data_IF_571662999620
#
_entry.id   IF_571662999620
#
_cell.length_a   1.000
_cell.length_b   1.000
_cell.length_c   1.000
_cell.angle_alpha   90.00
_cell.angle_beta   90.00
_cell.angle_gamma   90.00
#
_symmetry.space_group_name_H-M   'P 1'
#
loop_
_entity.id
_entity.type
_entity.pdbx_description
1 polymer ?
#
# COMPACT_ATOMS: atom_id res chain seq x y z
N UNK A 1 -8.95 51.37 7.13
CA UNK A 1 -10.17 50.19 6.68
C UNK A 1 -9.13 49.32 7.12
N UNK A 2 -9.65 48.31 8.30
CA UNK A 2 -8.55 48.00 9.45
C UNK A 2 -8.37 46.64 8.95
N UNK A 3 -6.97 46.53 9.10
CA UNK A 3 -5.93 45.22 9.41
C UNK A 3 -6.82 44.15 10.05
N UNK A 4 -7.40 44.45 10.81
CA UNK A 4 -8.01 43.13 11.51
C UNK A 4 -9.13 43.03 11.63
N UNK A 5 -9.75 43.17 10.24
CA UNK A 5 -10.77 42.70 9.73
C UNK A 5 -10.50 41.49 8.54
N UNK A 6 -9.30 41.78 7.99
CA UNK A 6 -8.39 40.71 7.54
C UNK A 6 -7.74 39.03 8.36
N UNK A 7 -7.69 39.47 9.56
CA UNK A 7 -6.95 38.14 10.47
C UNK A 7 -8.55 37.87 10.96
N UNK A 8 -9.57 38.04 11.09
CA UNK A 8 -10.75 37.47 11.27
C UNK A 8 -11.34 36.60 10.38
N UNK A 9 -11.29 37.13 9.00
CA UNK A 9 -11.90 36.07 7.84
C UNK A 9 -10.67 35.21 7.16
N UNK A 10 -9.58 35.34 7.93
CA UNK A 10 -8.19 34.03 7.77
C UNK A 10 -9.00 32.58 9.06
N UNK A 11 -9.15 33.74 9.86
CA UNK A 11 -9.40 32.41 10.62
C UNK A 11 -10.63 31.52 11.24
N UNK A 12 -11.65 31.92 10.38
CA UNK A 12 -13.06 31.21 9.91
C UNK A 12 -12.58 29.74 9.31
N UNK A 13 -11.66 30.53 7.66
CA UNK A 13 -11.39 29.21 6.96
C UNK A 13 -10.37 28.41 7.70
N UNK A 14 -9.86 28.67 8.40
CA UNK A 14 -8.82 27.47 9.09
C UNK A 14 -9.61 26.75 10.19
N UNK A 15 -10.80 27.32 10.83
CA UNK A 15 -11.66 26.88 12.12
C UNK A 15 -12.29 25.70 11.18
N UNK A 16 -12.87 25.78 9.54
CA UNK A 16 -13.67 24.97 8.58
C UNK A 16 -12.81 23.35 8.76
N UNK A 17 -11.55 23.23 8.34
CA UNK A 17 -11.31 22.26 8.24
C UNK A 17 -11.10 21.25 9.39
N UNK A 18 -11.19 21.84 10.62
CA UNK A 18 -11.00 20.97 11.19
C UNK A 18 -11.97 20.37 12.51
N UNK A 19 -13.65 20.74 11.40
CA UNK A 19 -14.91 20.41 12.16
C UNK A 19 -15.93 19.67 11.40
N UNK A 20 -14.73 18.53 10.34
CA UNK A 20 -15.94 17.43 9.93
C UNK A 20 -14.64 16.34 10.16
N UNK A 21 -14.35 15.81 11.04
CA UNK A 21 -13.74 14.89 10.95
C UNK A 21 -14.64 13.92 12.27
N UNK A 22 -15.91 14.07 11.60
CA UNK A 22 -17.09 13.18 12.04
C UNK A 22 -16.32 11.91 11.96
N UNK A 23 -16.38 10.63 12.07
CA UNK A 23 -15.66 9.39 12.61
C UNK A 23 -17.24 9.07 11.44
N UNK A 24 -17.30 8.70 10.21
CA UNK A 24 -17.86 8.30 9.07
C UNK A 24 -18.18 7.09 9.73
N UNK A 25 -19.54 7.18 10.32
CA UNK A 25 -20.69 6.41 10.98
C UNK A 25 -20.78 5.41 9.81
N UNK A 26 -20.43 4.26 9.47
CA UNK A 26 -21.28 3.11 8.91
C UNK A 26 -21.65 3.88 7.55
N UNK A 27 -21.68 4.79 6.80
CA UNK A 27 -22.39 4.96 5.48
C UNK A 27 -22.44 3.45 4.39
N UNK A 28 -23.37 2.73 4.87
CA UNK A 28 -23.12 1.54 4.43
C UNK A 28 -22.07 0.74 3.91
N UNK A 29 -22.68 -0.59 4.46
CA UNK A 29 -21.82 -1.72 4.04
C UNK A 29 -21.36 -1.86 2.65
N UNK A 30 -20.50 -1.10 2.13
CA UNK A 30 -20.12 -1.10 0.32
C UNK A 30 -19.57 -3.01 0.41
N UNK A 31 -20.75 -3.61 -0.24
CA UNK A 31 -20.72 -4.76 0.01
C UNK A 31 -18.99 -4.92 -0.33
N UNK A 32 -18.22 -5.99 0.61
CA UNK A 32 -16.72 -6.10 0.44
C UNK A 32 -17.60 -7.72 0.11
N UNK A 33 -17.57 -7.86 -1.20
CA UNK A 33 -18.06 -9.04 -2.00
C UNK A 33 -16.97 -9.50 -2.17
N UNK A 34 -16.65 -10.41 -1.18
CA UNK A 34 -15.57 -11.40 -1.23
C UNK A 34 -16.23 -12.22 -2.09
N UNK A 35 -15.66 -12.21 -3.25
CA UNK A 35 -15.69 -12.95 -4.45
C UNK A 35 -14.78 -13.96 -4.16
N UNK A 36 -15.33 -15.22 -3.49
CA UNK A 36 -14.42 -16.19 -3.84
C UNK A 36 -13.90 -16.38 -4.90
N UNK A 37 -12.76 -16.21 -4.96
CA UNK A 37 -11.80 -16.80 -6.16
C UNK A 37 -12.48 -18.18 -6.56
N UNK A 38 -13.23 -18.23 -7.39
CA UNK A 38 -13.48 -19.55 -8.42
C UNK A 38 -12.44 -20.36 -8.82
N UNK A 39 -11.82 -20.69 -7.53
CA UNK A 39 -10.16 -21.87 -7.77
C UNK A 39 -10.96 -23.01 -9.16
N UNK A 40 -11.84 -23.29 -9.50
CA UNK A 40 -12.34 -23.84 -10.47
C UNK A 40 -11.99 -23.48 -11.64
N UNK A 41 -11.81 -22.17 -11.77
CA UNK A 41 -11.07 -21.67 -13.41
C UNK A 41 -9.67 -22.42 -13.07
N UNK A 42 -9.92 -23.85 -13.90
CA UNK A 42 -8.45 -24.64 -13.76
C UNK A 42 -7.40 -23.59 -14.49
N UNK A 43 -6.78 -23.72 -13.44
CA UNK A 43 -5.06 -23.45 -13.43
C UNK A 43 -4.33 -24.67 -13.95
N UNK A 44 -4.82 -24.62 -15.19
CA UNK A 44 -4.38 -25.96 -16.43
C UNK A 44 -2.59 -25.94 -16.03
N UNK A 45 -2.14 -26.53 -15.86
CA UNK A 45 -0.82 -27.07 -15.40
C UNK A 45 0.04 -27.24 -16.83
N UNK A 46 -0.13 -26.27 -18.12
CA UNK A 46 0.31 -26.49 -19.22
C UNK A 46 1.83 -26.39 -18.95
N UNK A 47 2.39 -27.67 -18.80
CA UNK A 47 3.90 -27.59 -19.50
C UNK A 47 4.49 -27.92 -17.72
N UNK A 48 3.80 -28.28 -16.96
CA UNK A 48 4.58 -28.62 -15.46
C UNK A 48 5.53 -27.33 -14.92
N UNK A 49 4.98 -25.61 -15.49
CA UNK A 49 5.29 -24.29 -14.73
C UNK A 49 4.57 -24.08 -13.67
N UNK A 50 4.82 -23.60 -12.86
CA UNK A 50 3.72 -23.02 -11.70
C UNK A 50 3.24 -21.92 -12.67
N UNK A 51 1.67 -22.16 -12.37
CA UNK A 51 1.03 -21.02 -12.76
C UNK A 51 1.29 -19.69 -12.34
N UNK A 52 0.84 -18.48 -13.29
CA UNK A 52 1.87 -17.52 -12.91
C UNK A 52 0.71 -16.76 -11.91
N UNK A 53 1.13 -16.01 -11.08
CA UNK A 53 1.66 -15.17 -9.81
C UNK A 53 0.58 -14.51 -10.35
N UNK A 54 -1.31 -14.84 -9.77
CA UNK A 54 -2.08 -13.93 -9.18
C UNK A 54 -2.03 -12.47 -9.43
N UNK A 55 -1.61 -12.19 -8.62
CA UNK A 55 -0.71 -10.60 -8.47
C UNK A 55 -0.60 -9.65 -9.10
N UNK A 56 -0.03 -10.68 -10.54
CA UNK A 56 0.90 -9.83 -11.42
C UNK A 56 0.01 -9.12 -12.33
N UNK A 57 -1.27 -9.60 -13.01
CA UNK A 57 -2.43 -9.00 -13.40
C UNK A 57 -3.85 -8.88 -12.99
N UNK A 58 -4.30 -7.65 -13.33
CA UNK A 58 -5.93 -7.13 -12.95
C UNK A 58 -6.68 -8.61 -13.11
N UNK A 59 -7.55 -8.40 -12.75
CA UNK A 59 -8.81 -9.45 -12.76
C UNK A 59 -9.77 -8.73 -12.57
N UNK A 60 -11.38 -9.01 -13.24
CA UNK A 60 -12.61 -8.50 -13.30
C UNK A 60 -13.19 -8.34 -12.32
N UNK A 61 -12.86 -8.84 -10.68
CA UNK A 61 -13.83 -8.81 -9.94
C UNK A 61 -13.69 -7.48 -9.02
N UNK A 62 -12.91 -6.52 -9.20
CA UNK A 62 -12.87 -5.30 -8.57
C UNK A 62 -12.18 -4.42 -9.36
N UNK A 63 -12.26 -2.85 -8.91
CA UNK A 63 -11.78 -1.65 -9.58
C UNK A 63 -10.25 -1.94 -9.05
N UNK A 64 -9.61 -1.88 -7.81
CA UNK A 64 -8.46 -1.96 -7.17
C UNK A 64 -8.56 -3.10 -6.75
N UNK A 65 -6.88 -3.65 -6.82
CA UNK A 65 -6.59 -5.22 -6.34
C UNK A 65 -5.12 -4.31 -5.63
N UNK A 66 -4.93 -4.86 -4.61
CA UNK A 66 -4.14 -5.04 -3.96
C UNK A 66 -3.45 -6.14 -3.25
N UNK A 67 -1.79 -6.49 -3.39
CA UNK A 67 -1.99 -7.84 -2.80
C UNK A 67 -0.47 -7.61 -2.17
N UNK A 68 -0.59 -8.21 -1.23
CA UNK A 68 0.56 -7.74 -0.21
C UNK A 68 1.20 -9.12 0.31
N UNK A 69 2.30 -9.52 0.27
CA UNK A 69 3.35 -10.77 0.08
C UNK A 69 3.43 -10.74 1.65
N UNK A 70 3.00 -12.02 1.92
CA UNK A 70 2.85 -12.78 3.39
C UNK A 70 3.92 -13.85 3.58
N UNK A 71 4.87 -13.73 3.00
CA UNK A 71 6.07 -15.04 3.36
C UNK A 71 7.62 -14.32 3.32
N UNK A 72 7.71 -12.53 2.73
CA UNK A 72 8.79 -11.79 3.46
C UNK A 72 7.71 -10.86 3.52
N UNK A 73 8.96 -10.92 5.13
CA UNK A 73 8.58 -9.04 5.64
C UNK A 73 9.65 -8.44 5.68
N UNK A 74 9.31 -7.34 5.82
CA UNK A 74 10.54 -6.26 5.40
C UNK A 74 10.64 -5.35 6.60
N UNK A 75 11.37 -5.05 7.62
CA UNK A 75 11.49 -3.96 8.89
C UNK A 75 11.32 -2.52 8.04
N UNK A 76 10.63 -1.77 8.09
CA UNK A 76 10.13 -0.15 7.67
C UNK A 76 10.86 0.24 8.35
N UNK A 77 10.90 -0.14 9.99
CA UNK A 77 11.80 0.22 11.05
C UNK A 77 10.93 1.70 11.61
N UNK A 78 11.27 2.44 12.10
CA UNK A 78 10.94 4.11 12.82
C UNK A 78 10.17 4.69 11.89
N UNK A 79 10.54 4.39 10.35
CA UNK A 79 9.52 5.33 9.43
C UNK A 79 8.56 4.40 9.11
N UNK A 80 7.08 5.09 9.71
CA UNK A 80 5.80 4.72 9.66
C UNK A 80 4.73 5.74 9.42
N UNK A 81 3.73 5.41 9.10
CA UNK A 81 2.56 6.48 8.81
C UNK A 81 2.62 7.31 7.93
N UNK A 82 2.41 8.36 7.87
CA UNK A 82 2.20 9.61 7.34
C UNK A 82 3.70 9.92 6.87
N UNK A 83 4.76 9.46 7.20
CA UNK A 83 6.42 9.26 6.94
C UNK A 83 6.63 8.42 6.17
N UNK A 84 6.32 7.37 5.84
CA UNK A 84 6.41 6.36 5.30
C UNK A 84 5.68 6.22 3.71
N UNK A 85 4.42 7.14 4.28
CA UNK A 85 4.02 7.76 2.70
C UNK A 85 4.47 8.65 1.96
N UNK A 86 4.67 9.37 2.56
CA UNK A 86 5.42 10.70 1.70
C UNK A 86 7.21 10.03 1.49
N UNK A 87 7.46 9.27 1.91
CA UNK A 87 8.93 8.74 1.24
C UNK A 87 8.11 7.93 0.15
N UNK A 88 7.44 7.08 0.15
CA UNK A 88 7.22 5.67 -0.41
C UNK A 88 7.04 6.84 -1.87
N UNK A 89 5.81 8.01 -2.10
CA UNK A 89 5.62 8.36 -3.01
C UNK A 89 6.42 9.04 -3.55
N UNK A 90 7.29 9.96 -2.52
CA UNK A 90 8.79 10.57 -3.50
C UNK A 90 9.90 9.69 -4.48
N UNK A 91 9.92 8.36 -3.51
CA UNK A 91 10.80 7.73 -4.08
C UNK A 91 10.03 6.81 -5.68
N UNK A 92 8.72 6.75 -5.60
CA UNK A 92 8.34 6.20 -7.14
C UNK A 92 7.98 7.33 -7.87
N UNK A 93 7.20 8.64 -7.53
CA UNK A 93 7.75 9.69 -8.47
C UNK A 93 8.35 10.04 -9.27
N UNK A 94 9.97 9.90 -8.35
CA UNK A 94 10.97 10.23 -8.97
C UNK A 94 11.79 9.16 -9.89
N UNK A 95 11.56 7.97 -9.60
CA UNK A 95 11.88 6.95 -10.01
C UNK A 95 11.18 6.92 -11.48
N UNK A 96 9.61 6.45 -11.25
CA UNK A 96 8.63 6.27 -12.32
C UNK A 96 7.73 7.72 -12.90
N UNK A 97 8.68 8.54 -13.64
CA UNK A 97 8.41 9.80 -14.00
C UNK A 97 6.97 9.75 -15.05
N UNK A 98 6.07 11.18 -14.92
CA UNK A 98 5.25 11.04 -15.60
C UNK A 98 5.81 11.19 -17.21
N UNK A 99 6.72 11.53 -17.10
CA UNK A 99 6.97 11.98 -18.53
C UNK A 99 7.94 10.71 -19.37
N UNK A 100 7.67 9.46 -19.36
CA UNK A 100 8.37 8.59 -19.70
C UNK A 100 7.47 7.80 -21.20
N UNK A 101 8.27 8.31 -22.15
CA UNK A 101 7.58 7.67 -23.54
C UNK A 101 6.66 6.43 -23.85
N UNK A 102 6.84 5.35 -22.84
CA UNK A 102 6.47 4.54 -22.93
C UNK A 102 4.74 4.21 -21.73
N UNK A 103 4.97 5.48 -21.10
CA UNK A 103 4.27 5.02 -19.58
C UNK A 103 4.51 4.00 -18.68
N UNK A 104 5.68 3.66 -19.10
CA UNK A 104 5.99 2.43 -18.36
C UNK A 104 7.43 2.44 -17.29
N UNK A 105 7.25 1.74 -16.17
CA UNK A 105 8.55 1.90 -15.49
C UNK A 105 8.77 0.38 -15.00
N UNK A 106 10.22 0.15 -15.64
CA UNK A 106 10.84 -1.30 -14.59
C UNK A 106 12.11 -1.03 -14.35
N UNK A 107 12.42 -0.65 -13.10
CA UNK A 107 13.82 -0.33 -12.33
C UNK A 107 13.69 -1.55 -11.43
N UNK A 108 14.92 -2.21 -12.13
CA UNK A 108 15.45 -3.48 -11.14
C UNK A 108 16.72 -2.80 -10.68
N UNK A 109 17.61 -2.00 -10.71
CA UNK A 109 18.87 -1.47 -10.20
C UNK A 109 18.32 -0.31 -8.70
N UNK A 110 17.54 0.28 -8.60
CA UNK A 110 16.70 0.80 -8.07
C UNK A 110 17.21 0.78 -6.34
N UNK A 111 18.27 1.16 -6.07
CA UNK A 111 18.72 1.15 -4.60
C UNK A 111 17.64 2.51 -4.16
N UNK A 112 16.65 2.80 -3.86
CA UNK A 112 16.09 3.75 -3.55
C UNK A 112 15.61 3.05 -2.12
N UNK A 113 16.39 4.09 -1.19
CA UNK A 113 16.66 3.94 -0.01
C UNK A 113 16.38 5.24 0.84
N UNK A 114 15.88 4.68 2.44
CA UNK A 114 15.57 5.48 3.23
C UNK A 114 15.77 5.01 4.26
N UNK A 115 16.62 6.06 5.21
CA UNK A 115 17.49 5.62 6.81
C UNK A 115 15.74 5.21 7.86
N UNK A 116 16.41 4.11 8.15
CA UNK A 116 15.37 3.97 9.30
C UNK A 116 16.54 3.59 10.85
N UNK A 117 15.49 3.15 11.74
CA UNK A 117 16.07 2.39 13.04
C UNK A 117 14.82 1.23 13.40
N UNK A 118 15.81 0.26 13.27
CA UNK A 118 15.31 -0.88 13.37
C UNK A 118 15.74 -2.25 14.41
N UNK A 119 14.90 -3.36 14.55
CA UNK A 119 16.02 -4.18 15.63
C UNK A 119 16.72 -5.49 15.02
N UNK A 120 18.10 -5.25 15.47
CA UNK A 120 18.55 -6.40 14.74
C UNK A 120 17.96 -7.81 15.05
N UNK A 121 18.08 -9.08 14.17
CA UNK A 121 17.52 -10.25 14.39
C UNK A 121 17.28 -10.91 15.62
N UNK A 122 17.89 -10.38 16.64
CA UNK A 122 18.34 -11.08 18.18
C UNK A 122 17.78 -9.85 18.98
N UNK A 123 16.39 -9.50 19.42
CA UNK A 123 16.44 -8.88 20.62
C UNK A 123 17.09 -9.47 21.67
N UNK A 124 17.67 -8.86 22.73
CA UNK A 124 17.62 -7.64 23.24
C UNK A 124 18.76 -6.64 22.38
N UNK A 125 19.48 -7.01 21.43
CA UNK A 125 20.76 -6.58 21.02
C UNK A 125 21.24 -4.75 20.49
N UNK A 126 19.82 -3.98 20.97
CA UNK A 126 19.63 -2.41 20.95
C UNK A 126 19.19 -2.55 19.45
N UNK A 127 18.63 -1.21 19.26
CA UNK A 127 18.85 -0.59 18.21
C UNK A 127 19.72 -0.61 17.04
N UNK A 128 19.24 -0.76 15.59
CA UNK A 128 20.58 -0.23 14.55
C UNK A 128 19.85 0.82 13.80
N UNK A 129 21.18 1.76 13.32
CA UNK A 129 20.27 2.25 12.04
C UNK A 129 20.94 1.97 10.86
N UNK A 130 19.81 1.62 9.81
CA UNK A 130 19.87 0.98 8.25
C UNK A 130 19.06 1.72 7.65
N UNK A 131 18.78 0.74 6.40
CA UNK A 131 18.29 1.08 5.55
C UNK A 131 17.51 0.48 4.88
N UNK A 132 16.06 0.69 4.35
CA UNK A 132 14.81 0.18 3.84
C UNK A 132 14.77 0.80 2.23
N UNK A 133 14.54 -0.17 1.32
CA UNK A 133 14.71 0.52 -0.12
C UNK A 133 13.93 -0.07 -0.93
N UNK A 134 13.44 0.23 -1.49
CA UNK A 134 12.31 -0.19 -2.67
C UNK A 134 13.33 -0.91 -3.80
N UNK A 135 13.60 -2.46 -4.19
CA UNK A 135 14.54 -3.07 -4.55
C UNK A 135 14.26 -3.29 -6.10
N UNK A 136 13.09 -3.30 -6.47
CA UNK A 136 13.03 -3.66 -7.75
C UNK A 136 11.28 -2.70 -8.33
N UNK A 137 10.75 -2.12 -9.38
CA UNK A 137 9.73 -1.87 -9.40
C UNK A 137 9.70 -2.17 -11.00
N UNK A 138 8.04 -2.24 -10.90
CA UNK A 138 7.16 -2.83 -12.00
C UNK A 138 6.10 -2.18 -12.46
N UNK A 139 5.66 -0.83 -13.34
CA UNK A 139 4.91 -0.20 -13.73
C UNK A 139 4.26 -0.11 -14.82
N UNK A 140 3.15 0.37 -15.14
CA UNK A 140 2.88 0.70 -16.25
C UNK A 140 0.92 1.08 -16.04
N UNK A 141 0.98 2.73 -16.77
CA UNK A 141 -0.13 3.50 -16.64
C UNK A 141 -0.74 4.11 -17.86
N UNK A 142 -1.71 4.40 -17.93
CA UNK A 142 -2.54 5.09 -19.43
C UNK A 142 -1.12 6.20 -19.17
N UNK A 143 -1.95 7.18 -17.79
CA UNK A 143 -1.49 9.06 -18.22
C UNK A 143 -1.25 9.02 -16.34
N UNK A 144 -1.02 10.62 -16.56
CA UNK A 144 -0.42 10.93 -15.06
C UNK A 144 -1.20 10.53 -14.10
N UNK A 145 -2.76 10.80 -14.30
CA UNK A 145 -3.68 10.91 -13.17
C UNK A 145 -3.97 9.63 -13.06
N UNK A 146 -3.58 8.54 -13.57
CA UNK A 146 -3.72 6.85 -13.60
C UNK A 146 -1.81 6.67 -12.63
N UNK A 147 -1.29 7.00 -12.90
CA UNK A 147 0.01 7.18 -12.22
C UNK A 147 0.16 7.42 -11.21
N UNK A 148 -0.22 8.30 -10.55
CA UNK A 148 -0.49 9.54 -9.30
C UNK A 148 -1.38 8.30 -8.43
N UNK A 149 -2.57 7.86 -9.16
CA UNK A 149 -3.02 6.90 -7.90
C UNK A 149 -2.70 5.47 -7.92
N UNK A 150 -2.11 4.87 -8.47
CA UNK A 150 -1.39 3.57 -8.62
C UNK A 150 0.09 3.70 -7.23
N UNK A 151 1.00 5.16 -7.53
CA UNK A 151 1.77 5.42 -6.88
C UNK A 151 0.97 6.00 -5.06
N UNK A 152 0.01 6.47 -5.29
CA UNK A 152 -0.59 6.94 -3.80
C UNK A 152 -1.30 5.52 -3.50
N UNK A 153 -1.85 4.20 -3.70
CA UNK A 153 -2.25 3.19 -3.62
C UNK A 153 -1.22 2.18 -3.21
N UNK A 154 0.29 2.26 -3.54
CA UNK A 154 0.97 1.57 -3.04
C UNK A 154 1.76 2.32 -1.34
N UNK A 155 1.62 3.37 -1.66
CA UNK A 155 1.74 4.40 -0.49
C UNK A 155 1.34 4.39 0.82
N UNK A 156 -0.48 4.80 0.38
CA UNK A 156 -1.47 4.26 0.97
C UNK A 156 -1.32 3.05 1.99
N UNK A 157 -0.81 1.78 1.25
CA UNK A 157 -1.23 0.39 1.37
C UNK A 157 0.39 0.44 2.76
N UNK A 158 1.50 0.69 2.18
CA UNK A 158 2.70 0.76 3.29
C UNK A 158 1.90 1.67 4.67
N UNK A 159 1.71 2.93 4.09
CA UNK A 159 0.93 3.58 5.02
C UNK A 159 0.04 2.72 6.24
N UNK A 160 -0.89 2.54 5.82
CA UNK A 160 -1.95 1.49 6.41
C UNK A 160 -1.74 0.64 6.87
N UNK A 161 -0.37 -0.57 6.64
CA UNK A 161 0.31 -1.55 7.32
C UNK A 161 0.86 -1.22 8.19
N UNK A 162 1.62 0.22 8.56
CA UNK A 162 1.87 1.08 9.82
C UNK A 162 1.21 1.52 10.86
N UNK A 163 0.03 1.60 10.94
CA UNK A 163 -0.81 2.37 11.69
C UNK A 163 -0.73 1.58 12.90
N UNK A 164 -0.30 2.50 13.99
CA UNK A 164 -0.37 2.09 15.17
C UNK A 164 -1.66 0.95 15.71
N UNK A 165 -1.66 -0.36 16.33
CA UNK A 165 -2.42 -0.79 16.35
C UNK A 165 -3.14 -0.66 17.90
N UNK A 166 -4.48 -0.65 18.18
CA UNK A 166 -4.87 -0.84 20.10
C UNK A 166 -4.04 -1.78 21.04
N UNK A 167 -3.62 -2.65 20.37
CA UNK A 167 -3.55 -3.58 21.00
C UNK A 167 -1.66 -3.99 20.95
N UNK A 168 -0.87 -3.40 21.48
CA UNK A 168 0.86 -4.14 21.75
C UNK A 168 0.85 -5.50 21.82
N UNK A 169 0.13 -6.63 21.14
CA UNK A 169 -0.12 -7.78 21.58
C UNK A 169 0.88 -8.84 20.21
N UNK A 170 1.11 -10.03 20.81
CA UNK A 170 2.05 -10.35 20.31
C UNK A 170 1.83 -10.97 18.68
N UNK A 171 0.72 -10.30 18.04
CA UNK A 171 0.09 -10.09 16.45
C UNK A 171 0.78 -9.24 16.07
N UNK A 172 0.86 -8.35 16.55
CA UNK A 172 1.20 -6.66 16.19
C UNK A 172 2.48 -7.11 15.28
N UNK A 173 2.67 -6.17 13.72
CA UNK A 173 3.34 -6.13 12.97
C UNK A 173 4.76 -5.05 13.90
N UNK A 174 4.17 -4.01 15.24
CA UNK A 174 4.98 -3.44 15.23
C UNK A 174 5.60 -3.50 16.45
N UNK A 175 6.66 -3.01 16.51
CA UNK A 175 7.98 -3.26 17.88
C UNK A 175 8.11 -2.18 18.80
N UNK A 176 8.72 -1.70 19.89
CA UNK A 176 9.51 -1.18 20.67
C UNK A 176 11.08 -1.15 19.95
N UNK A 177 11.47 0.52 19.61
CA UNK A 177 13.13 0.70 18.79
C UNK A 177 13.09 1.52 20.09
N UNK A 178 14.05 1.27 20.81
CA UNK A 178 14.48 2.54 22.01
C UNK A 178 13.43 3.60 22.83
N UNK A 179 12.52 3.10 22.38
CA UNK A 179 10.77 4.00 23.05
C UNK A 179 10.55 4.19 22.03
N UNK A 180 10.67 3.92 20.96
CA UNK A 180 9.82 4.50 19.17
C UNK A 180 9.58 3.22 18.48
N UNK A 181 8.55 3.00 17.97
CA UNK A 181 7.33 2.32 17.43
C UNK A 181 8.35 2.03 16.25
N UNK A 182 8.65 0.62 15.92
CA UNK A 182 9.14 0.58 14.34
C UNK A 182 7.96 -0.64 13.97
N UNK A 183 7.74 -0.47 12.52
CA UNK A 183 7.09 -1.73 12.25
C UNK A 183 7.69 -2.63 11.04
N UNK A 184 6.82 -3.75 11.10
CA UNK A 184 7.06 -4.49 9.61
C UNK A 184 6.19 -4.40 8.54
N UNK A 185 6.02 -5.27 7.58
CA UNK A 185 5.28 -4.55 6.43
C UNK A 185 5.59 -5.74 5.40
N UNK A 186 4.52 -6.36 4.53
CA UNK A 186 4.71 -7.71 3.66
C UNK A 186 5.14 -7.08 2.38
N UNK A 187 5.42 -8.37 1.72
CA UNK A 187 6.70 -7.95 0.25
C UNK A 187 6.40 -9.12 -0.63
N UNK A 188 6.09 -8.54 -1.88
CA UNK A 188 5.55 -7.44 -1.93
C UNK A 188 4.77 -7.13 -2.44
N UNK A 189 4.61 -5.38 -2.30
CA UNK A 189 3.33 -4.97 -2.91
C UNK A 189 2.69 -5.39 -4.32
N UNK A 190 1.80 -5.22 -4.46
CA UNK A 190 1.18 -4.86 -5.81
C UNK A 190 0.27 -4.44 -6.21
N UNK A 191 -0.25 -3.28 -6.88
CA UNK A 191 -1.34 -2.71 -6.90
C UNK A 191 -1.92 -3.19 -8.34
N UNK A 192 -3.09 -3.29 -9.05
CA UNK A 192 -3.46 -3.25 -10.13
C UNK A 192 -5.62 -2.54 -10.22
N UNK A 193 -5.42 -1.86 -11.40
CA UNK A 193 -6.28 -1.32 -11.90
C UNK A 193 -6.97 -2.00 -13.31
N UNK A 194 -8.08 -1.45 -14.01
CA UNK A 194 -8.17 -2.46 -15.11
C UNK A 194 -7.68 -1.48 -15.93
N UNK A 195 -7.56 -1.89 -16.92
CA UNK A 195 -7.08 -2.63 -18.23
C UNK A 195 -8.06 -1.07 -19.09
N UNK A 196 -7.21 -0.47 -19.40
CA UNK A 196 -8.06 0.80 -20.12
C UNK A 196 -6.90 1.20 -21.72
N UNK A 197 -7.71 0.70 -22.69
CA UNK A 197 -7.58 0.77 -24.34
C UNK A 197 -6.55 -0.13 -24.25
N UNK A 198 -6.62 -1.34 -23.62
CA UNK A 198 -5.95 -2.64 -24.07
C UNK A 198 -4.09 -2.71 -23.35
N UNK A 199 -4.51 -1.32 -22.26
CA UNK A 199 -3.00 -1.31 -22.04
C UNK A 199 -3.70 -1.29 -20.14
N UNK A 200 -2.62 -2.44 -19.32
CA UNK A 200 -2.57 -2.59 -18.21
C UNK A 200 -2.11 -1.30 -17.30
N UNK A 201 -2.55 -1.18 -16.27
CA UNK A 201 -2.79 -0.47 -15.21
C UNK A 201 -1.93 -0.68 -13.82
N UNK A 202 -0.80 -1.08 -13.74
CA UNK A 202 0.06 -1.44 -12.59
C UNK A 202 0.93 -0.38 -11.71
N UNK A 203 1.78 -0.82 -10.54
CA UNK A 203 2.63 -0.37 -10.02
C UNK A 203 2.58 -1.37 -8.63
N UNK A 204 3.65 -2.12 -9.06
CA UNK A 204 4.70 -3.54 -8.37
C UNK A 204 5.55 -3.16 -7.34
N UNK A 205 5.89 -3.24 -6.33
CA UNK A 205 7.45 -2.84 -5.73
C UNK A 205 7.84 -3.94 -5.11
N UNK A 206 9.27 -4.41 -5.19
CA UNK A 206 9.81 -5.48 -4.35
C UNK A 206 10.40 -4.31 -2.76
N UNK A 207 10.45 -4.68 -1.86
CA UNK A 207 10.94 -4.31 -0.75
C UNK A 207 12.31 -5.33 -0.39
N UNK A 208 13.26 -4.34 -0.04
CA UNK A 208 14.19 -4.67 1.06
C UNK A 208 14.90 -4.29 2.05
N UNK A 209 14.96 -5.00 3.27
CA UNK A 209 15.51 -4.00 4.12
C UNK A 209 17.10 -4.58 4.29
N UNK A 210 17.89 -3.63 5.30
CA UNK A 210 19.38 -4.39 5.30
C UNK A 210 19.61 -5.42 6.47
N UNK A 211 18.20 -5.81 6.67
CA UNK A 211 18.14 -6.72 8.12
C UNK A 211 16.98 -7.24 7.84
N UNK A 212 16.96 -8.83 7.62
CA UNK A 212 15.78 -9.30 7.69
C UNK A 212 14.79 -9.01 8.71
N UNK A 213 13.52 -8.42 8.72
CA UNK A 213 12.58 -7.91 10.08
C UNK A 213 12.41 -8.52 10.74
N UNK A 214 12.40 -8.05 12.03
CA UNK A 214 11.95 -8.86 13.38
C UNK A 214 11.04 -8.49 13.72
N UNK A 215 10.41 -10.10 14.40
CA UNK A 215 9.33 -10.33 14.42
C UNK A 215 8.59 -10.74 13.87
N UNK A 216 7.32 -11.57 13.81
CA UNK A 216 6.40 -12.13 12.61
C UNK A 216 5.06 -11.55 12.13
N UNK A 217 5.35 -11.30 10.73
CA UNK A 217 4.22 -10.24 10.07
C UNK A 217 3.27 -11.27 9.29
N UNK A 218 2.29 -11.08 9.69
CA UNK A 218 0.69 -11.51 9.62
C UNK A 218 0.11 -10.83 8.97
N UNK A 219 -0.30 -11.09 7.78
CA UNK A 219 -1.28 -9.59 6.59
C UNK A 219 -2.60 -10.29 6.88
N UNK A 220 -3.42 -11.20 7.25
CA UNK A 220 -4.02 -11.73 8.26
C UNK A 220 -4.59 -11.28 9.46
N UNK A 221 -3.76 -10.79 10.25
CA UNK A 221 -3.65 -10.50 11.73
C UNK A 221 -4.29 -9.20 11.90
N UNK A 222 -4.70 -8.92 12.73
CA UNK A 222 -4.93 -7.42 13.06
C UNK A 222 -5.50 -6.17 12.55
N UNK A 223 -6.52 -6.42 11.87
CA UNK A 223 -7.50 -5.30 11.31
C UNK A 223 -6.63 -5.30 9.72
N UNK A 224 -5.22 -5.50 9.80
CA UNK A 224 -3.76 -4.91 8.03
C UNK A 224 -4.84 -5.05 7.26
N UNK A 225 -5.50 -5.63 6.77
CA UNK A 225 -6.46 -5.58 5.11
C UNK A 225 -7.44 -4.67 5.79
N UNK A 226 -8.30 -5.04 6.79
CA UNK A 226 -9.17 -3.46 6.48
C UNK A 226 -8.75 -2.07 6.40
N UNK A 227 -7.60 -1.61 7.25
CA UNK A 227 -6.44 -0.58 7.44
C UNK A 227 -5.89 -0.36 5.68
N UNK A 228 -5.83 -1.18 4.55
CA UNK A 228 -5.64 -1.01 3.59
C UNK A 228 -6.99 -0.56 2.47
N UNK A 229 -7.94 -1.78 3.21
CA UNK A 229 -8.98 -1.48 2.31
C UNK A 229 -9.43 0.33 2.89
N UNK A 230 -9.66 0.67 3.82
CA UNK A 230 -9.54 1.66 4.51
C UNK A 230 -8.73 3.52 3.45
N UNK A 231 -7.68 2.63 3.63
CA UNK A 231 -6.77 3.59 2.65
C UNK A 231 -7.28 3.82 1.39
N UNK A 232 -7.09 2.54 0.95
CA UNK A 232 -7.80 2.48 -0.57
C UNK A 232 -9.59 3.19 -0.67
N UNK A 233 -10.37 3.43 -0.13
CA UNK A 233 -11.34 3.89 0.17
C UNK A 233 -11.18 5.39 -0.04
N UNK A 234 -10.12 5.88 0.74
CA UNK A 234 -9.61 7.46 0.61
C UNK A 234 -9.67 8.17 -0.95
N UNK A 235 -8.99 7.26 -1.98
CA UNK A 235 -9.04 7.48 -3.14
C UNK A 235 -10.41 6.96 -3.76
N UNK A 236 -11.48 6.46 -3.52
CA UNK A 236 -12.08 6.01 -4.65
C UNK A 236 -13.05 7.42 -5.60
N UNK A 237 -12.85 8.53 -4.80
CA UNK A 237 -13.49 9.64 -5.60
C UNK A 237 -12.77 9.91 -7.07
N UNK A 238 -10.85 10.12 -6.77
CA UNK A 238 -10.35 10.17 -8.06
C UNK A 238 -10.30 8.69 -8.88
N UNK A 239 -10.57 7.47 -8.00
CA UNK A 239 -10.07 6.48 -9.14
C UNK A 239 -11.28 6.23 -9.52
N UNK A 240 -13.07 6.66 -9.36
CA UNK A 240 -14.09 5.92 -9.98
C UNK A 240 -14.34 7.14 -11.07
N UNK A 241 -13.24 8.37 -10.97
CA UNK A 241 -13.36 9.92 -12.08
C UNK A 241 -12.61 9.26 -12.93
N UNK A 242 -11.18 8.55 -12.75
CA UNK A 242 -10.51 7.79 -13.77
C UNK A 242 -10.66 6.59 -14.70
N UNK A 243 -11.75 5.67 -13.95
CA UNK A 243 -11.92 4.35 -14.41
C UNK A 243 -13.73 4.41 -14.67
N UNK A 244 -14.18 5.24 -14.95
CA UNK A 244 -16.04 5.53 -15.56
C UNK A 244 -16.29 4.34 -15.94
N UNK A 245 -15.90 3.49 -16.56
CA UNK A 245 -16.29 2.29 -17.38
C UNK A 245 -16.39 1.13 -15.93
N UNK A 246 -16.16 1.62 -14.53
CA UNK A 246 -16.23 0.39 -13.58
C UNK A 246 -16.48 1.31 -12.29
N UNK A 247 -17.95 0.86 -11.59
CA UNK A 247 -17.70 0.91 -10.38
C UNK A 247 -17.07 1.07 -9.49
N UNK A 248 -16.96 1.92 -8.61
CA UNK A 248 -15.63 1.73 -7.50
C UNK A 248 -15.76 0.57 -6.83
N UNK A 249 -14.81 -0.01 -6.68
CA UNK A 249 -14.76 -1.40 -5.71
C UNK A 249 -13.14 -1.69 -5.27
N UNK A 250 -12.86 -2.57 -4.31
CA UNK A 250 -11.13 -2.52 -3.53
C UNK A 250 -11.64 -4.20 -3.63
N UNK A 251 -10.67 -4.70 -3.61
CA UNK A 251 -9.48 -6.17 -2.89
C UNK A 251 -8.97 -5.82 -1.84
N UNK A 252 -8.07 -5.78 -0.87
CA UNK A 252 -6.85 -6.60 -0.17
C UNK A 252 -6.90 -8.07 -0.30
N UNK A 253 -5.34 -8.32 -0.65
CA UNK A 253 -5.20 -10.15 -0.26
C UNK A 253 -4.33 -10.24 0.28
N UNK A 254 -3.83 -10.90 1.39
CA UNK A 254 -2.84 -11.07 1.90
C UNK A 254 -2.33 -12.41 1.38
N UNK A 255 -1.34 -12.53 0.95
CA UNK A 255 -0.33 -14.15 0.12
C UNK A 255 -0.62 -13.61 -1.62
N UNK A 256 0.68 -14.45 -1.91
CA UNK A 256 0.62 -14.18 -3.10
C UNK A 256 0.58 -15.91 -3.46
N UNK A 257 0.20 -16.72 -2.12
CA UNK A 257 0.03 -18.52 -2.60
C UNK A 257 -1.53 -18.48 -2.47
N UNK A 258 -1.90 -19.16 -3.07
CA UNK A 258 -3.18 -19.74 -3.11
C UNK A 258 -3.63 -20.38 -2.01
N UNK A 259 -4.29 -20.23 -0.98
CA UNK A 259 -4.78 -21.06 0.31
C UNK A 259 -4.69 -20.49 1.61
N UNK A 260 -3.66 -19.19 1.53
CA UNK A 260 -3.74 -18.57 2.81
C UNK A 260 -4.44 -16.90 2.69
N UNK A 261 -5.65 -16.97 1.94
CA UNK A 261 -6.68 -15.95 1.86
C UNK A 261 -7.04 -16.15 3.58
N UNK A 262 -6.82 -14.78 3.77
CA UNK A 262 -8.03 -14.39 5.21
C UNK A 262 -8.97 -14.96 5.14
N UNK A 263 -9.58 -15.80 6.00
CA UNK A 263 -10.85 -16.81 6.09
C UNK A 263 -11.75 -16.47 7.58
#
# INVERSE_FOLDING_TARGET
MNIFFRFLVGLFLAATVLASVVPVHEGNALLTRDVPLNTTDPYILTDGKAPPDPSEVWRDYSTVQTWIGGQKFIAVGTTIGSELYDIIWRLLDKECPNNLAENRCDSKRGNMCWATQSLRQSYPKGSWGGFTCIKAIQGEWQNGPKRNLLIGAVAGTLEALTKPEPTDGPTSNCFDVDGKKGCNVGNPIRVNFPPYDGKPNFMHIDLKDTYDGAMKWDCCSNFHRANVDAAIDGLSGEIAANFKAWDFSRQTKCSLIPGNDCS
#
